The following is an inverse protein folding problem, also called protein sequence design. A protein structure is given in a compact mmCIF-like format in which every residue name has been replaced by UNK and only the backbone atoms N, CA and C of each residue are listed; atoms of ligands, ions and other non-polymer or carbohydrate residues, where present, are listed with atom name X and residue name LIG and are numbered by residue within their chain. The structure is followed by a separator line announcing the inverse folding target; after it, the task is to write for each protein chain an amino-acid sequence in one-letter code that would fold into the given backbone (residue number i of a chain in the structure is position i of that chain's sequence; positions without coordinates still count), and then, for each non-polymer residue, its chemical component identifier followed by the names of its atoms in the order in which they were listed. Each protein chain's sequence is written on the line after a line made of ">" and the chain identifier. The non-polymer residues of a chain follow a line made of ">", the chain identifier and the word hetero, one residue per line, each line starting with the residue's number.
data_IF_632710634668
#
_entry.id   IF_632710634668
#
_cell.length_a   1.000
_cell.length_b   1.000
_cell.length_c   1.000
_cell.angle_alpha   90.00
_cell.angle_beta   90.00
_cell.angle_gamma   90.00
#
_symmetry.space_group_name_H-M   'P 1'
#
loop_
_entity.id
_entity.type
_entity.pdbx_description
1 polymer ?
#
# COMPACT_ATOMS: atom_id res chain seq x y z
N UNK A 1 8.90 6.81 -29.50
CA UNK A 1 9.53 5.78 -28.59
C UNK A 1 9.42 7.20 -27.57
N UNK A 2 7.79 7.34 -27.07
CA UNK A 2 6.90 8.00 -25.85
C UNK A 2 6.05 7.49 -25.23
N UNK A 3 6.06 6.36 -24.23
CA UNK A 3 5.14 6.01 -23.47
C UNK A 3 5.06 6.36 -22.17
N UNK A 4 4.29 6.54 -21.55
CA UNK A 4 4.22 6.63 -19.99
C UNK A 4 3.79 8.15 -19.39
N UNK A 5 3.27 8.74 -20.05
CA UNK A 5 2.67 9.84 -19.22
C UNK A 5 1.13 9.29 -18.45
N UNK A 6 0.75 8.34 -17.46
CA UNK A 6 -0.33 8.41 -17.12
C UNK A 6 -0.53 9.14 -16.25
N UNK A 7 -1.95 9.29 -15.76
CA UNK A 7 -2.54 10.37 -15.39
C UNK A 7 -2.52 10.69 -14.15
N UNK A 8 -1.17 11.32 -13.16
CA UNK A 8 -1.21 11.50 -12.19
C UNK A 8 -2.58 11.83 -11.11
N UNK A 9 -3.17 10.64 -10.64
CA UNK A 9 -4.68 10.98 -9.40
C UNK A 9 -4.32 12.39 -8.86
N UNK A 10 -5.66 12.64 -9.25
CA UNK A 10 -6.00 14.53 -8.40
C UNK A 10 -5.74 13.94 -7.04
N UNK A 11 -4.99 14.30 -6.48
CA UNK A 11 -4.77 14.09 -4.82
C UNK A 11 -5.08 15.58 -4.21
N UNK A 12 -6.53 15.59 -3.62
CA UNK A 12 -6.25 16.71 -3.14
C UNK A 12 -5.34 16.72 -1.65
N UNK A 13 -5.09 18.41 -1.19
CA UNK A 13 -3.96 18.54 -1.14
C UNK A 13 -3.52 18.39 0.42
N UNK A 14 -3.28 17.33 0.69
CA UNK A 14 -2.44 16.90 2.17
C UNK A 14 -1.22 17.23 2.55
N UNK A 15 -0.20 16.82 1.40
CA UNK A 15 0.83 16.55 0.88
C UNK A 15 1.18 17.80 0.34
N UNK A 16 2.08 18.84 0.79
CA UNK A 16 2.71 19.95 0.18
C UNK A 16 4.19 19.85 0.26
N UNK A 17 5.09 19.25 -0.98
CA UNK A 17 6.46 19.33 -0.40
C UNK A 17 7.42 20.45 -0.47
N UNK A 18 6.36 21.81 -1.50
CA UNK A 18 6.70 23.05 -1.24
C UNK A 18 6.52 23.76 -0.01
N UNK A 19 5.47 23.55 0.62
CA UNK A 19 5.00 24.39 1.77
C UNK A 19 5.87 23.47 2.86
N UNK A 20 6.62 22.59 2.57
CA UNK A 20 7.08 22.01 3.88
C UNK A 20 8.74 22.52 3.40
N UNK A 21 9.34 22.90 2.65
CA UNK A 21 10.97 23.27 1.65
C UNK A 21 10.92 24.89 2.23
N UNK A 22 9.88 25.43 1.82
CA UNK A 22 9.91 26.84 2.36
C UNK A 22 10.10 27.09 3.55
N UNK A 23 9.68 26.30 4.52
CA UNK A 23 10.43 26.05 6.25
C UNK A 23 11.17 25.74 6.54
N UNK A 24 12.48 25.42 5.69
CA UNK A 24 13.36 24.91 6.47
C UNK A 24 14.93 25.59 5.52
N UNK A 25 15.71 25.44 6.18
CA UNK A 25 17.01 26.35 5.64
C UNK A 25 17.65 25.67 4.97
N UNK A 26 18.84 26.15 3.80
CA UNK A 26 19.92 25.32 3.38
C UNK A 26 19.60 24.56 2.27
N UNK A 27 17.99 24.60 1.92
CA UNK A 27 17.46 23.36 1.11
C UNK A 27 18.51 23.37 -0.18
N UNK A 28 18.59 22.32 -0.53
CA UNK A 28 19.17 21.56 -1.93
C UNK A 28 18.69 20.08 -2.26
N UNK A 29 18.41 20.41 -3.97
CA UNK A 29 18.09 18.79 -4.30
C UNK A 29 19.35 18.03 -4.81
N UNK A 30 18.71 16.74 -4.28
CA UNK A 30 19.26 16.04 -4.09
C UNK A 30 18.84 14.62 -5.15
N UNK A 31 18.45 15.09 -6.70
CA UNK A 31 17.54 14.09 -7.76
C UNK A 31 16.70 14.57 -7.57
N UNK A 32 15.62 14.09 -8.67
CA UNK A 32 14.32 13.99 -8.86
C UNK A 32 13.33 13.50 -7.55
N UNK A 33 12.41 14.66 -6.74
CA UNK A 33 11.47 14.59 -5.86
C UNK A 33 12.80 14.04 -4.42
N UNK A 34 13.82 14.31 -4.47
CA UNK A 34 14.41 14.58 -3.13
C UNK A 34 15.10 15.78 -2.80
N UNK A 35 15.49 16.09 -1.49
CA UNK A 35 16.39 17.16 -1.31
C UNK A 35 16.94 17.02 0.27
N UNK A 36 17.97 18.05 0.43
CA UNK A 36 18.52 17.83 1.36
C UNK A 36 18.14 19.34 2.35
N UNK A 37 17.98 19.43 3.35
CA UNK A 37 17.96 20.74 4.63
C UNK A 37 19.06 20.79 5.79
N UNK A 38 18.79 21.59 6.41
CA UNK A 38 19.26 21.82 7.88
C UNK A 38 18.04 21.06 8.41
N UNK A 39 18.05 20.10 9.30
CA UNK A 39 17.05 19.65 10.49
C UNK A 39 16.90 20.82 11.06
N UNK A 40 15.33 21.41 11.54
CA UNK A 40 14.98 22.50 12.76
C UNK A 40 15.26 21.70 13.83
N UNK A 41 15.19 21.09 14.08
CA UNK A 41 14.74 20.04 15.80
C UNK A 41 16.25 20.01 16.55
N UNK A 42 17.09 20.38 15.87
CA UNK A 42 18.87 20.75 15.93
C UNK A 42 19.41 21.83 15.83
N UNK A 43 20.49 22.32 16.63
CA UNK A 43 21.57 23.29 15.88
C UNK A 43 22.17 22.68 14.70
N UNK A 44 21.66 22.41 13.63
CA UNK A 44 21.90 22.20 12.52
C UNK A 44 22.87 22.92 11.53
N UNK A 45 24.31 22.65 11.91
CA UNK A 45 25.28 23.76 10.47
C UNK A 45 25.42 23.14 9.10
N UNK A 46 25.25 21.39 8.91
CA UNK A 46 25.65 21.47 7.66
C UNK A 46 23.80 20.26 7.51
N UNK A 47 23.33 20.36 6.13
CA UNK A 47 22.29 19.83 6.32
C UNK A 47 22.21 18.18 6.29
N UNK A 48 21.45 17.82 7.62
CA UNK A 48 21.22 16.68 8.15
C UNK A 48 19.87 16.16 8.02
N UNK A 49 19.10 16.86 7.21
CA UNK A 49 17.64 16.09 7.09
C UNK A 49 17.11 16.03 5.78
N UNK A 50 17.43 14.58 5.17
CA UNK A 50 16.53 13.97 3.94
C UNK A 50 15.28 14.14 3.96
N UNK A 51 14.53 14.34 2.46
CA UNK A 51 13.49 14.78 2.28
C UNK A 51 12.88 14.07 0.82
N UNK A 52 12.09 13.64 0.58
CA UNK A 52 11.59 12.71 -0.43
C UNK A 52 10.13 12.74 -0.55
N UNK A 53 9.78 13.08 -1.73
CA UNK A 53 8.25 12.87 -2.38
C UNK A 53 8.27 11.66 -3.42
N UNK A 54 7.06 10.17 -2.79
CA UNK A 54 7.11 9.42 -3.18
C UNK A 54 6.26 9.57 -4.47
N UNK A 55 6.00 8.68 -4.91
CA UNK A 55 5.32 8.45 -6.41
C UNK A 55 3.37 8.12 -6.11
N UNK A 56 2.84 7.99 -4.66
CA UNK A 56 1.84 8.28 -4.01
C UNK A 56 1.40 9.54 -3.41
N UNK A 57 2.79 10.60 -3.66
CA UNK A 57 2.17 11.75 -2.78
C UNK A 57 2.68 11.86 -1.30
N UNK A 58 3.33 10.91 -0.54
CA UNK A 58 3.72 10.84 0.66
C UNK A 58 5.53 11.37 0.59
N UNK A 59 5.56 12.61 2.02
CA UNK A 59 6.60 13.11 2.16
C UNK A 59 7.47 11.98 3.03
N UNK A 60 9.13 11.37 2.53
CA UNK A 60 9.22 10.55 3.43
C UNK A 60 10.27 11.87 4.10
N UNK A 61 10.76 12.04 5.55
CA UNK A 61 11.34 12.98 6.08
C UNK A 61 12.37 12.06 7.40
N UNK A 62 13.49 12.11 7.44
CA UNK A 62 14.64 11.63 7.99
C UNK A 62 15.70 12.76 8.31
N UNK A 63 16.05 12.63 9.68
CA UNK A 63 16.96 13.03 10.10
C UNK A 63 18.18 11.93 10.80
N UNK A 64 19.45 12.47 9.81
CA UNK A 64 20.56 11.66 10.04
C UNK A 64 21.27 11.04 11.03
N UNK A 65 20.87 12.61 11.97
CA UNK A 65 21.53 12.80 13.25
C UNK A 65 20.57 12.00 14.67
N UNK A 66 19.72 11.42 14.13
CA UNK A 66 18.24 10.92 15.19
C UNK A 66 17.14 11.85 15.64
N UNK A 67 17.09 12.82 15.40
CA UNK A 67 15.54 13.64 15.67
C UNK A 67 14.28 12.79 15.12
N UNK A 68 13.81 12.97 16.17
CA UNK A 68 12.27 12.17 15.71
C UNK A 68 11.32 12.71 14.48
N UNK A 69 10.84 12.05 13.75
CA UNK A 69 10.27 13.07 12.41
C UNK A 69 9.15 14.07 12.93
N UNK A 70 8.48 13.65 14.33
CA UNK A 70 7.75 14.25 15.05
C UNK A 70 8.25 15.88 15.71
N UNK A 71 9.33 15.68 16.00
CA UNK A 71 9.86 17.19 16.43
C UNK A 71 10.11 17.63 15.14
N UNK A 72 10.76 17.32 14.24
CA UNK A 72 11.48 17.89 12.94
C UNK A 72 9.73 18.58 12.44
N UNK A 73 8.99 18.08 12.45
CA UNK A 73 7.89 18.38 11.62
C UNK A 73 6.97 19.59 12.60
N UNK A 74 7.13 19.49 14.09
CA UNK A 74 6.89 20.49 15.15
C UNK A 74 7.57 21.69 15.17
N UNK A 75 8.88 21.31 14.95
CA UNK A 75 9.66 23.03 14.69
C UNK A 75 9.53 23.59 13.75
N UNK A 76 8.68 23.19 12.23
CA UNK A 76 8.34 23.63 11.17
C UNK A 76 6.74 24.64 11.09
N UNK A 77 6.55 24.13 12.56
CA UNK A 77 4.97 23.93 12.66
C UNK A 77 3.76 23.03 11.95
N UNK A 78 4.34 22.15 11.22
CA UNK A 78 3.29 21.28 10.81
C UNK A 78 3.33 19.89 11.45
N UNK A 79 2.18 19.20 10.97
CA UNK A 79 1.50 17.96 11.87
C UNK A 79 2.34 16.80 10.69
N UNK A 80 2.58 15.40 11.79
CA UNK A 80 2.64 14.46 10.91
C UNK A 80 1.70 14.07 9.93
N UNK A 81 0.35 14.26 9.96
CA UNK A 81 -0.76 14.38 8.81
C UNK A 81 -0.41 15.07 7.72
N UNK A 82 0.61 16.15 7.70
CA UNK A 82 0.58 16.78 6.49
C UNK A 82 1.65 16.35 5.74
N UNK A 83 2.38 15.38 6.00
CA UNK A 83 3.04 14.14 5.23
C UNK A 83 2.14 13.11 4.59
N UNK A 84 1.57 13.25 4.78
CA UNK A 84 0.37 12.43 3.81
C UNK A 84 -0.77 13.38 2.72
N UNK A 85 -0.79 12.17 2.34
CA UNK A 85 -2.17 12.95 0.77
C UNK A 85 -3.26 12.63 1.64
N UNK A 86 -4.05 13.29 1.24
CA UNK A 86 -5.14 13.30 1.92
C UNK A 86 -6.10 12.01 0.89
N UNK A 87 -6.56 11.12 1.79
CA UNK A 87 -6.89 9.67 0.97
C UNK A 87 -8.35 9.95 1.21
N UNK A 88 -9.22 10.27 -0.16
CA UNK A 88 -10.79 9.48 -0.15
C UNK A 88 -10.88 8.58 0.84
N UNK A 89 -11.92 8.06 1.11
CA UNK A 89 -12.14 6.65 1.57
C UNK A 89 -12.08 5.78 1.05
N UNK A 90 -12.18 5.92 -0.28
CA UNK A 90 -12.47 4.95 -1.29
C UNK A 90 -10.78 4.33 -1.62
N UNK A 91 -9.90 5.21 -0.91
CA UNK A 91 -8.23 4.58 -1.30
C UNK A 91 -7.79 3.59 -0.15
N UNK A 92 -8.84 3.13 0.65
CA UNK A 92 -8.86 1.73 1.60
C UNK A 92 -8.71 0.47 0.10
N UNK A 93 -9.60 0.24 -0.86
CA UNK A 93 -9.61 -0.39 -1.84
C UNK A 93 -8.73 -0.20 -2.87
N UNK A 94 -7.63 0.35 -3.01
CA UNK A 94 -6.73 0.82 -3.94
C UNK A 94 -5.18 -0.31 -3.29
N UNK A 95 -5.62 -1.67 -4.47
CA UNK A 95 -3.95 -1.99 -4.70
C UNK A 95 -3.24 -2.12 -3.67
N UNK A 96 -2.62 -3.42 -3.11
CA UNK A 96 -1.66 -3.86 -2.72
C UNK A 96 -0.05 -2.95 -3.59
N UNK A 97 0.62 -2.57 -2.92
CA UNK A 97 2.26 -2.32 -3.32
C UNK A 97 2.95 -3.24 -3.77
N UNK A 98 3.49 -3.07 -5.25
CA UNK A 98 4.14 -4.14 -5.34
C UNK A 98 5.37 -4.91 -4.48
N UNK A 99 5.41 -5.68 -3.91
CA UNK A 99 6.31 -6.11 -2.70
C UNK A 99 5.39 -6.64 -1.40
N UNK A 100 3.91 -6.15 -1.38
CA UNK A 100 2.93 -6.88 -0.12
C UNK A 100 3.18 -8.46 -0.73
N UNK A 101 3.88 -9.14 -0.80
CA UNK A 101 3.97 -10.58 -0.74
C UNK A 101 2.86 -10.98 -0.13
N UNK A 102 1.66 -12.00 -1.14
CA UNK A 102 0.94 -12.65 -0.71
C UNK A 102 1.75 -13.68 0.45
N UNK A 103 1.31 -13.28 1.88
CA UNK A 103 1.68 -14.14 2.74
C UNK A 103 1.12 -16.01 2.73
N UNK A 104 1.82 -16.81 1.86
CA UNK A 104 1.33 -18.21 1.70
C UNK A 104 0.17 -18.97 2.68
N UNK A 105 0.48 -18.51 4.25
CA UNK A 105 -1.06 -18.39 5.29
C UNK A 105 -1.78 -18.08 4.96
N UNK A 106 -2.05 -16.61 4.70
CA UNK A 106 -3.45 -16.27 4.37
C UNK A 106 -4.16 -16.05 3.48
N UNK A 107 -3.18 -16.40 2.09
CA UNK A 107 -3.72 -16.78 1.18
C UNK A 107 -4.68 -18.26 1.50
N UNK A 108 -3.79 -19.50 2.08
CA UNK A 108 -4.56 -20.86 2.22
C UNK A 108 -5.53 -20.95 2.94
N UNK A 109 -5.28 -19.51 3.71
CA UNK A 109 -7.13 -19.28 5.06
C UNK A 109 -8.03 -18.78 3.95
N UNK A 110 -7.57 -18.37 3.31
CA UNK A 110 -9.02 -17.16 2.71
C UNK A 110 -9.79 -18.41 1.71
N UNK A 111 -8.19 -19.21 1.07
CA UNK A 111 -9.32 -20.59 0.23
C UNK A 111 -9.78 -21.81 0.92
N UNK A 112 -9.41 -21.78 3.02
CA UNK A 112 -9.63 -23.23 3.05
C UNK A 112 -10.79 -23.49 3.50
N UNK A 113 -12.02 -22.41 3.46
CA UNK A 113 -13.10 -22.93 3.38
C UNK A 113 -13.69 -23.66 2.30
N UNK A 114 -13.43 -23.33 0.86
CA UNK A 114 -13.87 -23.68 -0.36
C UNK A 114 -13.30 -24.86 -0.68
N UNK A 115 -11.95 -25.14 -0.16
CA UNK A 115 -11.14 -26.63 -0.51
C UNK A 115 -11.80 -27.53 0.46
N UNK A 116 -12.20 -27.35 1.59
CA UNK A 116 -13.41 -28.31 2.72
C UNK A 116 -14.65 -28.99 1.60
N UNK A 117 -15.10 -27.59 1.52
CA UNK A 117 -16.36 -28.11 0.41
C UNK A 117 -16.33 -29.03 -0.43
N UNK A 118 -14.94 -28.56 -1.41
CA UNK A 118 -14.78 -29.47 -2.59
C UNK A 118 -14.35 -31.08 -2.09
N UNK A 119 -13.37 -30.92 -0.99
CA UNK A 119 -13.51 -32.45 -0.31
C UNK A 119 -14.67 -33.12 -0.21
N UNK A 120 -15.41 -32.74 0.70
CA UNK A 120 -16.48 -33.54 1.32
C UNK A 120 -17.49 -33.71 0.27
N UNK A 121 -17.74 -32.89 -0.34
CA UNK A 121 -18.17 -33.18 -1.90
C UNK A 121 -17.92 -34.16 -2.85
N UNK A 122 -16.06 -34.20 -3.03
CA UNK A 122 -15.53 -34.93 -3.36
C UNK A 122 -15.42 -36.82 -2.93
N UNK A 123 -15.74 -36.40 -1.69
CA UNK A 123 -15.63 -37.96 -0.65
C UNK A 123 -17.36 -38.14 -0.77
N UNK A 124 -17.92 -37.56 -0.80
CA UNK A 124 -19.55 -37.98 -0.89
C UNK A 124 -19.51 -38.69 -2.51
N UNK A 125 -19.15 -38.30 -3.29
CA UNK A 125 -18.98 -38.72 -5.29
C UNK A 125 -18.54 -40.16 -5.41
N UNK A 126 -17.63 -40.02 -3.98
CA UNK A 126 -16.02 -41.14 -4.19
C UNK A 126 -17.32 -42.47 -3.97
N UNK A 127 -18.11 -42.10 -2.55
CA UNK A 127 -18.61 -42.80 -1.72
C UNK A 127 -19.79 -43.51 -2.10
N UNK A 128 -19.87 -43.00 -3.99
CA UNK A 128 -21.60 -43.27 -4.38
C UNK A 128 -22.51 -42.61 -3.81
N UNK A 129 -22.12 -41.77 -3.00
CA UNK A 129 -23.97 -41.20 -2.43
C UNK A 129 -23.82 -39.49 -3.32
N UNK A 130 -24.92 -39.25 -3.80
CA UNK A 130 -25.39 -37.98 -4.44
C UNK A 130 -25.69 -37.19 -3.66
N UNK A 131 -25.01 -36.09 -4.29
CA UNK A 131 -25.08 -34.60 -3.47
C UNK A 131 -26.59 -33.67 -3.63
N UNK A 132 -27.01 -33.61 -2.62
CA UNK A 132 -28.39 -32.78 -2.20
C UNK A 132 -28.46 -31.47 -3.16
N UNK A 133 -29.06 -30.96 -3.68
CA UNK A 133 -29.32 -29.59 -4.11
C UNK A 133 -28.47 -28.00 -3.41
N UNK A 134 -29.19 -28.28 -2.15
CA UNK A 134 -28.35 -27.16 -1.54
C UNK A 134 -26.71 -27.49 -1.24
N UNK A 135 -26.04 -28.60 -1.67
CA UNK A 135 -24.81 -28.97 -1.67
C UNK A 135 -24.02 -28.73 -2.77
N UNK A 136 -24.94 -29.06 -4.07
CA UNK A 136 -24.73 -28.57 -5.09
C UNK A 136 -24.07 -27.01 -5.18
N UNK A 137 -25.26 -26.62 -4.83
CA UNK A 137 -25.36 -25.23 -5.29
C UNK A 137 -24.38 -24.66 -3.82
N UNK A 138 -23.74 -24.79 -2.76
CA UNK A 138 -22.12 -24.24 -2.11
C UNK A 138 -21.46 -25.05 -3.18
N UNK A 139 -21.29 -26.05 -3.54
CA UNK A 139 -20.09 -26.75 -4.42
C UNK A 139 -19.60 -25.66 -5.44
N UNK A 140 -20.94 -25.41 -5.84
CA UNK A 140 -20.82 -24.20 -7.02
C UNK A 140 -20.26 -23.08 -6.87
N UNK A 141 -20.28 -22.42 -5.59
CA UNK A 141 -19.87 -21.22 -4.78
C UNK A 141 -18.60 -21.40 -4.70
N UNK A 142 -18.15 -22.36 -3.91
CA UNK A 142 -16.64 -23.01 -4.06
C UNK A 142 -15.99 -22.78 -4.90
N UNK A 143 -16.65 -23.70 -5.99
CA UNK A 143 -15.46 -23.76 -7.38
C UNK A 143 -15.17 -22.23 -7.87
N UNK A 144 -16.62 -21.44 -7.75
CA UNK A 144 -16.54 -20.31 -8.32
C UNK A 144 -15.35 -19.02 -7.90
N UNK A 145 -15.27 -19.22 -6.47
CA UNK A 145 -14.15 -18.33 -5.53
C UNK A 145 -13.01 -19.16 -5.49
N UNK A 146 -12.76 -20.04 -6.26
CA UNK A 146 -11.67 -21.01 -6.22
C UNK A 146 -11.44 -20.75 -7.88
N UNK A 147 -12.03 -20.08 -8.55
CA UNK A 147 -11.39 -19.88 -9.87
C UNK A 147 -11.08 -18.37 -9.93
N UNK A 148 -11.99 -17.72 -9.19
CA UNK A 148 -11.95 -16.37 -9.25
C UNK A 148 -10.27 -16.16 -8.27
N UNK A 149 -10.16 -16.71 -7.22
CA UNK A 149 -8.90 -17.00 -7.00
C UNK A 149 -7.77 -17.28 -7.56
N UNK A 150 -7.47 -18.01 -8.05
CA UNK A 150 -7.08 -17.97 -9.49
C UNK A 150 -6.01 -17.41 -10.32
N UNK A 151 -7.52 -16.82 -10.75
CA UNK A 151 -7.30 -15.54 -11.86
C UNK A 151 -6.72 -14.48 -11.69
N UNK A 152 -6.80 -14.11 -10.06
CA UNK A 152 -6.35 -12.97 -9.23
C UNK A 152 -4.88 -12.98 -9.02
N UNK A 153 -3.81 -14.52 -9.19
CA UNK A 153 -2.52 -14.82 -9.33
C UNK A 153 -2.24 -14.87 -10.46
N UNK A 154 -3.06 -15.01 -11.75
CA UNK A 154 -2.61 -15.18 -12.95
C UNK A 154 -2.41 -16.91 -13.59
N UNK A 155 -3.33 -17.22 -12.34
CA UNK A 155 -3.59 -19.23 -12.81
C UNK A 155 -4.95 -19.38 -13.66
N UNK A 156 -5.09 -20.30 -14.36
CA UNK A 156 -6.30 -20.56 -14.86
C UNK A 156 -6.62 -21.99 -14.96
N UNK A 157 -7.58 -22.30 -14.36
CA UNK A 157 -7.95 -23.84 -13.76
C UNK A 157 -9.84 -23.88 -14.13
#
# INVERSE_FOLDING_TARGET
>A
MRADQLPRAEYRTGADVHRLLARLDKVKANGTGRWLACCPAHDDRSPSLAIRETEDGTLLVKCFTGCPTADVMAAVGMSLADLFPQREQEAFRTSKRSGERWVPRDVLAAISREAVVVMLAAEAVQSGKPLQRTDLDRLAKAVGRLRGAAEEVGCHV
#
